data_IF_686061624896
#
_entry.id   IF_686061624896
#
_cell.length_a   1.000
_cell.length_b   1.000
_cell.length_c   1.000
_cell.angle_alpha   90.00
_cell.angle_beta   90.00
_cell.angle_gamma   90.00
#
_symmetry.space_group_name_H-M   'P 1'
#
loop_
_entity.id
_entity.type
_entity.pdbx_description
1 polymer ?
#
# COMPACT_ATOMS: atom_id res chain seq x y z
N UNK A 1 18.73 -19.56 6.05
CA UNK A 1 17.32 -20.03 5.70
C UNK A 1 16.36 -18.82 6.06
N UNK A 2 16.42 -18.60 7.69
CA UNK A 2 15.83 -17.61 8.23
C UNK A 2 15.77 -16.24 7.10
N UNK A 3 16.74 -15.83 7.32
CA UNK A 3 17.72 -14.31 5.92
C UNK A 3 16.51 -14.27 4.61
N UNK A 4 16.79 -15.43 4.18
CA UNK A 4 15.71 -15.31 3.06
C UNK A 4 14.72 -15.04 3.00
N UNK A 5 13.53 -15.90 3.85
CA UNK A 5 12.52 -15.63 4.76
C UNK A 5 12.29 -13.88 4.65
N UNK A 6 13.29 -13.52 5.60
CA UNK A 6 12.69 -11.80 5.93
C UNK A 6 13.05 -10.96 4.43
N UNK A 7 14.10 -11.60 3.55
CA UNK A 7 14.15 -10.86 2.52
C UNK A 7 12.92 -10.97 1.88
N UNK A 8 12.24 -12.04 1.47
CA UNK A 8 11.33 -12.14 0.73
C UNK A 8 10.04 -11.63 1.43
N UNK A 9 9.76 -11.42 2.65
CA UNK A 9 8.64 -10.67 2.98
C UNK A 9 9.04 -9.37 2.93
N UNK A 10 10.06 -8.60 3.53
CA UNK A 10 10.44 -7.31 3.09
C UNK A 10 10.06 -6.69 1.71
N UNK A 11 10.40 -7.43 0.02
CA UNK A 11 10.15 -7.54 -0.52
C UNK A 11 8.41 -7.29 -0.83
N UNK A 12 7.54 -8.12 -0.13
CA UNK A 12 6.25 -8.16 -0.50
C UNK A 12 5.84 -6.94 0.10
N UNK A 13 6.33 -6.17 1.35
CA UNK A 13 5.97 -4.88 1.97
C UNK A 13 6.36 -4.31 1.08
N UNK A 14 8.05 -4.11 0.75
CA UNK A 14 8.11 -2.75 -0.25
C UNK A 14 7.62 -2.49 -1.26
N UNK A 15 6.74 -3.77 -1.95
CA UNK A 15 5.99 -3.60 -3.38
C UNK A 15 4.42 -3.07 -3.16
N UNK A 16 4.24 -3.73 -2.19
CA UNK A 16 2.99 -2.85 -1.56
C UNK A 16 2.99 -1.64 -1.53
N UNK A 17 4.16 -1.09 -0.16
CA UNK A 17 4.08 0.18 -0.44
C UNK A 17 4.08 1.23 -1.46
N UNK A 18 4.84 0.88 -2.73
CA UNK A 18 5.74 1.30 -3.96
C UNK A 18 4.12 1.06 -4.15
N UNK A 19 2.99 0.36 -4.35
CA UNK A 19 1.74 0.55 -4.98
C UNK A 19 0.68 1.45 -4.12
N UNK A 20 0.70 1.29 -3.13
CA UNK A 20 0.01 2.63 -2.05
C UNK A 20 0.71 4.06 -2.12
N UNK A 21 1.97 4.08 -2.41
CA UNK A 21 2.52 5.52 -2.85
C UNK A 21 1.84 6.35 -4.14
N UNK A 22 1.99 4.99 -5.07
CA UNK A 22 1.52 5.41 -6.54
C UNK A 22 -0.10 5.86 -6.53
N UNK A 23 -0.95 5.18 -5.46
CA UNK A 23 -2.35 5.34 -5.48
C UNK A 23 -2.45 6.76 -4.90
N UNK A 24 -1.84 7.28 -3.79
CA UNK A 24 -1.69 8.81 -3.34
C UNK A 24 -1.34 9.63 -4.46
N UNK A 25 -0.19 9.14 -5.40
CA UNK A 25 0.22 10.18 -6.61
C UNK A 25 -1.26 10.26 -7.03
N UNK A 26 -1.77 9.39 -7.46
CA UNK A 26 -2.97 8.99 -8.68
C UNK A 26 -4.00 9.66 -7.50
N UNK A 27 -4.61 9.96 -6.79
CA UNK A 27 -5.48 10.55 -6.46
C UNK A 27 -5.70 11.80 -6.02
N UNK A 28 -3.96 12.49 -6.04
CA UNK A 28 -4.09 13.74 -5.14
C UNK A 28 -4.16 14.84 -7.04
N UNK A 29 -3.26 13.99 -8.20
CA UNK A 29 -3.99 14.63 -9.26
C UNK A 29 -4.90 14.53 -10.21
N UNK A 30 -5.81 13.50 -9.55
CA UNK A 30 -7.14 13.17 -10.25
C UNK A 30 -6.83 12.48 -11.59
N UNK A 31 -5.59 11.78 -11.91
CA UNK A 31 -5.81 11.38 -12.94
C UNK A 31 -6.81 9.65 -13.66
N UNK A 32 -7.47 10.25 -14.79
CA UNK A 32 -8.67 9.35 -15.03
C UNK A 32 -8.30 8.11 -15.65
N UNK A 33 -8.96 6.86 -14.36
CA UNK A 33 -8.47 5.57 -14.60
C UNK A 33 -8.84 4.60 -16.25
N UNK A 34 -9.84 5.66 -16.85
CA UNK A 34 -10.21 5.06 -17.36
C UNK A 34 -9.55 5.67 -19.48
N UNK A 35 -8.65 6.17 -19.09
CA UNK A 35 -7.65 6.68 -20.09
C UNK A 35 -7.22 5.43 -20.51
N UNK A 36 -6.74 5.65 -22.70
CA UNK A 36 -6.80 4.17 -23.17
C UNK A 36 -5.02 3.58 -22.93
N UNK A 37 -4.70 4.40 -23.12
CA UNK A 37 -3.12 3.99 -22.63
C UNK A 37 -2.39 3.58 -20.78
N UNK A 38 -2.73 4.72 -20.03
CA UNK A 38 -2.97 4.34 -18.67
C UNK A 38 -3.55 3.87 -17.47
N UNK A 39 -4.89 3.94 -17.84
CA UNK A 39 -5.64 3.34 -17.44
C UNK A 39 -5.51 1.74 -17.03
N UNK A 40 -5.16 0.88 -17.64
CA UNK A 40 -5.08 -0.44 -16.99
C UNK A 40 -3.73 -0.37 -15.97
N UNK A 41 -3.20 0.39 -16.40
CA UNK A 41 -1.91 0.44 -14.70
C UNK A 41 -2.64 1.20 -13.56
N UNK A 42 -3.30 2.48 -13.60
CA UNK A 42 -4.36 2.64 -12.73
C UNK A 42 -5.38 1.74 -12.42
N UNK A 43 -5.89 0.96 -12.98
CA UNK A 43 -6.98 -0.38 -12.29
C UNK A 43 -6.50 -0.47 -11.64
N UNK A 44 -4.98 -1.49 -12.00
CA UNK A 44 -4.48 -2.78 -11.02
C UNK A 44 -4.27 -1.96 -10.00
N UNK A 45 -3.38 -0.80 -9.63
CA UNK A 45 -3.26 -0.57 -8.89
C UNK A 45 -4.09 0.19 -7.09
N UNK A 46 -5.67 0.33 -8.03
CA UNK A 46 -6.24 0.56 -7.32
C UNK A 46 -7.22 -1.03 -6.77
N UNK A 47 -7.03 -1.80 -7.46
CA UNK A 47 -7.68 -3.24 -7.31
C UNK A 47 -6.85 -4.07 -6.50
N UNK A 48 -5.65 -3.74 -6.59
CA UNK A 48 -4.08 -4.43 -5.79
C UNK A 48 -4.38 -4.38 -4.39
N UNK A 49 -4.62 -2.62 -4.17
CA UNK A 49 -4.51 -1.74 -2.85
C UNK A 49 -6.09 -1.79 -2.17
N UNK A 50 -6.70 -2.26 -2.55
CA UNK A 50 -8.47 -1.94 -2.55
C UNK A 50 -8.58 -2.86 -1.21
N UNK A 51 -8.38 -3.92 -1.25
CA UNK A 51 -8.40 -5.11 0.14
C UNK A 51 -7.87 -4.75 1.29
N UNK A 52 -6.95 -3.53 1.21
CA UNK A 52 -6.21 -3.05 2.43
C UNK A 52 -6.90 -1.68 3.05
N UNK A 53 -7.01 -1.01 1.76
CA UNK A 53 -8.14 0.52 2.19
C UNK A 53 -9.46 0.52 2.75
N UNK A 54 -10.09 -0.47 1.83
CA UNK A 54 -11.27 -1.07 2.17
C UNK A 54 -12.10 -1.09 3.75
N UNK A 55 -11.07 -1.79 4.85
CA UNK A 55 -11.46 -1.92 6.03
C UNK A 55 -10.81 -0.47 6.75
N UNK A 56 -10.08 0.31 6.85
CA UNK A 56 -9.40 1.09 7.04
C UNK A 56 -10.47 2.70 7.10
N UNK A 57 -11.22 2.59 5.43
CA UNK A 57 -11.86 3.89 5.43
C UNK A 57 -13.19 3.28 5.83
N UNK A 58 -13.28 2.17 6.20
CA UNK A 58 -14.33 2.13 7.17
C UNK A 58 -14.36 2.25 8.57
N UNK A 59 -13.24 2.85 8.56
CA UNK A 59 -12.95 3.28 10.28
C UNK A 59 -12.68 4.89 10.43
N UNK A 60 -13.08 5.09 9.07
CA UNK A 60 -12.13 6.70 9.42
C UNK A 60 -13.48 7.66 8.79
N UNK A 61 -13.90 8.57 9.21
CA UNK A 61 -15.50 9.20 9.17
C UNK A 61 -14.67 10.23 7.06
N UNK A 62 -15.59 10.27 7.02
CA UNK A 62 -15.81 10.71 5.22
C UNK A 62 -15.12 12.07 5.24
N UNK A 63 -13.78 12.06 5.15
CA UNK A 63 -13.18 13.42 5.39
C UNK A 63 -13.27 14.34 3.82
N UNK A 64 -14.41 14.78 3.56
CA UNK A 64 -14.68 15.71 2.19
C UNK A 64 -13.72 15.80 1.22
N UNK A 65 -13.54 14.89 0.47
CA UNK A 65 -13.15 14.49 -0.55
C UNK A 65 -11.93 14.49 -1.14
N UNK A 66 -11.21 14.53 0.23
CA UNK A 66 -9.68 13.75 0.24
C UNK A 66 -9.65 12.45 0.57
N UNK A 67 -8.99 11.44 0.55
CA UNK A 67 -8.34 10.08 1.09
C UNK A 67 -7.47 10.18 1.86
N UNK A 68 -7.14 10.51 2.76
CA UNK A 68 -6.01 10.38 3.84
C UNK A 68 -5.81 8.45 4.10
N UNK A 69 -6.82 7.68 3.84
CA UNK A 69 -6.55 6.26 3.99
C UNK A 69 -5.58 5.35 3.50
N UNK A 70 -4.88 5.67 2.05
CA UNK A 70 -3.33 5.26 2.11
C UNK A 70 -2.36 6.12 2.70
N UNK A 71 -2.79 7.24 3.19
CA UNK A 71 -1.45 7.81 4.34
C UNK A 71 -1.08 6.57 5.54
N UNK A 72 -2.42 6.88 5.88
CA UNK A 72 -2.73 5.30 7.24
C UNK A 72 -1.89 4.23 7.08
N UNK A 73 -2.41 3.94 5.91
CA UNK A 73 -1.87 2.78 4.97
C UNK A 73 -0.56 2.53 5.45
N UNK A 74 0.25 3.46 4.47
CA UNK A 74 1.55 3.53 4.49
C UNK A 74 2.29 3.35 5.66
N UNK A 75 1.74 4.13 6.55
CA UNK A 75 2.55 4.42 8.29
C UNK A 75 2.54 3.12 8.81
N UNK A 76 1.10 2.19 8.65
CA UNK A 76 0.46 1.14 9.51
C UNK A 76 1.36 -0.01 8.76
N UNK A 77 1.63 0.02 7.72
CA UNK A 77 2.58 -0.85 6.46
C UNK A 77 3.86 -1.09 6.99
N UNK A 78 4.61 0.08 7.08
CA UNK A 78 6.05 0.46 7.57
C UNK A 78 6.24 0.06 8.94
N UNK A 79 5.51 0.15 9.80
CA UNK A 79 5.43 -0.16 10.85
C UNK A 79 5.03 -1.79 11.45
N UNK A 80 4.33 -2.29 10.43
CA UNK A 80 4.16 -3.90 10.43
C UNK A 80 5.47 -4.32 9.97
N UNK A 81 6.06 -3.77 8.65
CA UNK A 81 6.64 -4.38 8.12
C UNK A 81 8.18 -4.50 9.16
N UNK A 82 8.82 -3.17 9.59
CA UNK A 82 9.70 -3.18 10.24
C UNK A 82 9.92 -4.34 11.74
N UNK A 83 8.41 -4.33 11.94
CA UNK A 83 8.49 -5.48 13.48
C UNK A 83 8.70 -7.12 12.96
N UNK A 84 7.57 -7.06 11.73
CA UNK A 84 7.81 -8.60 11.52
C UNK A 84 9.19 -8.92 10.52
N UNK A 85 10.09 -8.19 9.91
CA UNK A 85 11.49 -8.36 9.22
C UNK A 85 12.56 -8.15 10.70
N UNK A 86 12.04 -7.33 11.08
CA UNK A 86 12.94 -7.27 12.64
C UNK A 86 13.14 -8.90 13.65
N UNK A 87 11.79 -9.34 13.90
CA UNK A 87 11.70 -10.20 14.55
C UNK A 87 12.46 -11.51 13.73
N UNK A 88 12.35 -12.02 12.53
CA UNK A 88 12.49 -12.66 11.35
C UNK A 88 14.06 -12.91 11.51
N UNK A 89 14.46 -11.47 11.69
CA UNK A 89 16.19 -11.30 11.52
C UNK A 89 16.88 -11.63 12.86
N UNK A 90 16.32 -11.13 14.10
CA UNK A 90 16.20 -11.30 15.63
C UNK A 90 16.18 -13.02 15.35
N UNK A 91 15.77 -13.81 14.88
CA UNK A 91 15.71 -15.52 14.86
C UNK A 91 16.66 -15.67 14.13
N UNK A 92 17.51 -15.27 13.29
CA UNK A 92 18.38 -15.93 12.86
C UNK A 92 19.53 -15.83 12.99
#
# INVERSE_FOLDING_TARGET
MIIAIANTVDLIFRAYTILIFARVIVSWIRIDPYHPTWGPILRFIFQATEPLIQPIRRLLPSMGGLDFTPLILLIGLDLIRSLIVGILVGMA
#
